data_IF_394460975419
#
_entry.id   IF_394460975419
#
_cell.length_a   1.000
_cell.length_b   1.000
_cell.length_c   1.000
_cell.angle_alpha   90.00
_cell.angle_beta   90.00
_cell.angle_gamma   90.00
#
_symmetry.space_group_name_H-M   'P 1'
#
loop_
_entity.id
_entity.type
_entity.pdbx_description
1 polymer ?
#
# COMPACT_ATOMS: atom_id res chain seq x y z
N UNK A 1 36.21 21.82 33.97
CA UNK A 1 37.02 22.72 34.27
C UNK A 1 36.38 24.48 34.21
N UNK A 2 36.21 25.01 32.55
CA UNK A 2 35.54 25.88 32.17
C UNK A 2 34.34 26.17 33.06
N UNK A 3 33.12 25.37 32.31
CA UNK A 3 32.00 25.49 33.18
C UNK A 3 31.87 25.26 34.78
N UNK A 4 32.72 24.93 35.41
CA UNK A 4 33.42 24.92 37.01
C UNK A 4 33.42 26.40 37.03
N UNK A 5 34.02 27.18 36.65
CA UNK A 5 34.79 28.41 36.59
C UNK A 5 33.55 29.41 36.38
N UNK A 6 32.54 29.23 35.62
CA UNK A 6 31.40 29.68 35.06
C UNK A 6 30.64 29.95 36.43
N UNK A 7 29.98 28.72 37.09
CA UNK A 7 29.06 27.90 37.57
C UNK A 7 29.82 29.03 38.84
N UNK A 8 31.26 28.81 39.27
CA UNK A 8 31.78 29.86 40.42
C UNK A 8 31.33 31.10 40.43
N UNK A 9 32.02 31.74 39.54
CA UNK A 9 31.52 33.22 39.08
C UNK A 9 30.16 33.62 39.34
N UNK A 10 29.46 32.84 38.80
CA UNK A 10 27.77 33.18 39.20
C UNK A 10 26.96 32.85 40.39
N UNK A 11 27.79 31.85 41.74
CA UNK A 11 27.38 31.76 42.85
C UNK A 11 27.94 33.01 43.48
N UNK A 12 29.20 33.19 42.90
CA UNK A 12 29.99 34.26 43.87
C UNK A 12 29.38 35.36 43.74
N UNK A 13 28.78 35.58 42.47
CA UNK A 13 27.83 37.19 42.29
C UNK A 13 26.53 37.11 42.89
N UNK A 14 25.93 35.72 43.06
CA UNK A 14 24.92 35.40 43.43
C UNK A 14 24.67 35.85 45.45
N UNK A 15 25.65 35.32 45.85
CA UNK A 15 26.26 35.28 46.67
C UNK A 15 26.27 36.74 47.59
N UNK A 16 27.13 37.78 46.80
CA UNK A 16 27.44 39.22 46.78
C UNK A 16 26.33 39.64 47.01
N UNK A 17 25.21 39.17 45.80
CA UNK A 17 23.62 39.87 45.94
C UNK A 17 23.16 40.14 47.07
N UNK A 18 23.08 38.70 47.58
CA UNK A 18 22.13 38.29 48.91
C UNK A 18 22.64 38.46 50.15
N UNK A 19 23.99 38.68 50.39
CA UNK A 19 24.64 39.42 51.44
C UNK A 19 25.78 39.95 51.33
N UNK A 20 25.76 41.17 51.05
CA UNK A 20 26.61 42.21 50.71
C UNK A 20 28.15 42.28 51.90
N UNK A 21 29.60 41.77 51.22
CA UNK A 21 30.23 42.02 52.45
C UNK A 21 30.28 40.45 53.34
N UNK A 22 29.59 39.87 53.34
CA UNK A 22 29.46 38.31 53.84
C UNK A 22 29.57 37.21 53.60
N UNK A 23 29.49 37.48 51.51
CA UNK A 23 29.21 36.62 50.53
C UNK A 23 30.55 35.18 50.76
N UNK A 24 31.39 35.77 51.08
CA UNK A 24 32.32 34.41 51.33
C UNK A 24 32.20 33.56 52.19
N UNK A 25 31.24 34.01 53.63
CA UNK A 25 30.60 33.23 54.75
C UNK A 25 29.78 32.30 54.45
N UNK A 26 28.35 33.26 53.86
CA UNK A 26 27.37 32.29 53.75
C UNK A 26 27.61 31.22 52.18
N UNK A 27 28.81 31.50 51.31
CA UNK A 27 29.22 30.37 49.85
C UNK A 27 29.54 29.42 50.87
N UNK A 28 30.74 29.84 51.66
CA UNK A 28 31.10 28.25 52.53
C UNK A 28 30.20 27.83 53.36
N UNK A 29 29.15 28.23 54.02
CA UNK A 29 27.90 27.53 54.55
C UNK A 29 27.04 26.99 53.68
N UNK A 30 26.87 27.42 52.59
CA UNK A 30 26.15 26.79 51.52
C UNK A 30 26.57 25.63 50.92
N UNK A 31 27.98 25.82 50.64
CA UNK A 31 28.83 24.37 49.90
C UNK A 31 28.99 23.18 51.18
N UNK A 32 29.35 23.86 52.83
CA UNK A 32 29.39 22.37 53.79
C UNK A 32 28.41 21.90 53.85
N UNK A 33 27.00 22.73 54.18
CA UNK A 33 25.46 21.97 54.47
C UNK A 33 25.07 21.20 52.91
N UNK A 34 24.83 21.25 52.11
CA UNK A 34 24.68 21.33 50.93
C UNK A 34 25.16 19.99 50.63
N UNK A 35 26.70 19.84 50.85
CA UNK A 35 27.51 19.04 50.33
C UNK A 35 27.45 17.60 51.10
N UNK A 36 27.50 18.22 52.51
CA UNK A 36 27.26 17.03 53.76
C UNK A 36 25.87 16.37 53.78
N UNK A 37 24.82 16.91 53.42
CA UNK A 37 23.06 16.74 53.44
C UNK A 37 23.20 15.53 52.25
N UNK A 38 23.68 16.19 51.39
CA UNK A 38 23.44 14.95 49.79
C UNK A 38 24.07 14.04 49.83
N UNK A 39 25.44 14.24 50.72
CA UNK A 39 26.83 12.54 50.64
C UNK A 39 26.09 12.13 51.94
N UNK A 40 25.13 12.47 52.77
CA UNK A 40 24.56 11.75 53.62
C UNK A 40 23.38 10.77 53.38
N UNK A 41 22.57 11.33 52.10
CA UNK A 41 21.14 10.88 51.90
C UNK A 41 21.68 10.13 51.11
N UNK A 42 23.30 10.11 49.90
CA UNK A 42 23.32 9.02 49.24
C UNK A 42 23.86 7.56 50.02
N UNK A 43 24.55 7.89 51.11
CA UNK A 43 25.35 6.58 51.70
C UNK A 43 24.32 6.32 52.54
N UNK A 44 23.29 6.80 52.80
CA UNK A 44 21.66 6.29 53.70
C UNK A 44 21.15 5.00 52.20
N UNK A 45 21.16 5.79 51.94
CA UNK A 45 20.27 4.83 50.59
C UNK A 45 21.19 3.89 49.74
N UNK A 46 22.44 3.77 49.48
CA UNK A 46 23.37 2.36 49.65
C UNK A 46 23.35 1.63 50.66
N UNK A 47 23.17 1.95 52.03
CA UNK A 47 23.03 1.14 52.69
C UNK A 47 21.96 0.38 53.04
N UNK A 48 20.37 1.16 52.89
CA UNK A 48 19.46 0.43 52.48
C UNK A 48 19.24 -0.57 51.64
N UNK A 49 19.70 0.10 50.63
CA UNK A 49 19.75 -0.97 49.77
C UNK A 49 21.13 -2.56 49.64
N UNK A 50 22.00 -1.89 50.15
CA UNK A 50 23.14 -2.90 50.89
C UNK A 50 22.63 -4.30 52.17
N UNK A 51 21.76 -3.71 52.77
CA UNK A 51 20.66 -4.79 53.29
C UNK A 51 20.18 -5.18 53.09
N UNK A 52 18.51 -4.65 52.12
CA UNK A 52 17.75 -5.66 51.57
C UNK A 52 18.34 -6.57 50.31
N UNK A 53 19.03 -6.49 49.56
CA UNK A 53 19.68 -6.98 48.40
C UNK A 53 20.11 -8.36 49.17
N UNK A 54 19.01 -9.75 48.50
CA UNK A 54 19.98 -10.79 48.75
C UNK A 54 21.39 -11.43 48.10
N UNK A 55 21.08 -11.01 46.69
CA UNK A 55 22.34 -11.15 45.65
C UNK A 55 24.01 -11.03 45.90
N UNK A 56 24.87 -11.51 46.09
CA UNK A 56 26.40 -11.46 47.01
C UNK A 56 26.92 -10.82 46.10
N UNK A 57 26.72 -10.52 44.55
CA UNK A 57 27.26 -9.70 43.45
C UNK A 57 27.31 -8.27 43.61
N UNK A 58 25.94 -8.03 43.61
CA UNK A 58 25.01 -6.78 43.76
C UNK A 58 25.88 -6.45 45.33
N UNK A 59 25.32 -6.88 45.96
CA UNK A 59 26.53 -6.92 47.68
C UNK A 59 27.38 -6.47 47.25
N UNK A 60 28.45 -7.05 46.44
CA UNK A 60 29.81 -6.67 46.46
C UNK A 60 29.62 -5.14 45.68
N UNK A 61 28.73 -4.79 44.44
CA UNK A 61 29.14 -3.88 43.66
C UNK A 61 28.67 -2.74 44.86
N UNK A 62 27.25 -3.01 45.19
CA UNK A 62 27.07 -1.87 46.45
C UNK A 62 28.04 -1.41 47.43
N UNK A 63 28.73 -2.35 47.89
CA UNK A 63 29.66 -2.01 49.18
C UNK A 63 31.11 -1.34 48.04
N UNK A 64 31.49 -1.87 47.00
CA UNK A 64 32.29 -0.90 46.28
C UNK A 64 32.36 0.73 45.76
N UNK A 65 31.23 0.98 46.60
CA UNK A 65 31.02 2.67 45.81
C UNK A 65 31.23 3.00 47.58
N UNK A 66 30.70 2.39 48.66
CA UNK A 66 31.80 2.79 49.84
C UNK A 66 32.49 2.72 50.25
N UNK A 67 33.58 1.34 49.92
CA UNK A 67 34.92 0.75 50.29
C UNK A 67 36.02 1.39 49.85
N UNK A 68 35.97 2.89 48.85
CA UNK A 68 37.00 3.30 48.01
C UNK A 68 36.80 4.85 48.94
N UNK A 69 35.99 4.96 50.01
CA UNK A 69 36.32 6.53 50.57
C UNK A 69 36.01 6.28 52.25
N UNK A 70 35.85 4.83 52.59
CA UNK A 70 35.53 4.73 54.07
C UNK A 70 36.34 3.61 53.97
N UNK A 71 36.85 3.48 55.25
CA UNK A 71 38.22 2.13 56.39
C UNK A 71 37.00 1.19 56.83
N UNK A 72 37.29 -0.16 57.05
CA UNK A 72 36.70 -1.28 57.16
C UNK A 72 35.75 -1.38 58.69
N UNK A 73 36.46 -0.85 59.39
CA UNK A 73 35.44 -0.43 60.95
C UNK A 73 34.97 0.87 60.59
N UNK A 74 34.68 1.84 59.66
CA UNK A 74 33.30 2.78 59.81
C UNK A 74 32.79 2.06 59.00
N UNK A 75 33.12 0.94 58.00
CA UNK A 75 31.87 0.26 57.43
C UNK A 75 31.24 -0.42 58.15
N UNK A 76 31.79 -1.23 59.29
CA UNK A 76 30.98 -2.05 60.40
C UNK A 76 30.29 -1.26 61.39
N UNK A 77 30.75 -0.40 61.50
CA UNK A 77 29.92 0.79 62.54
C UNK A 77 28.61 1.38 61.69
N UNK A 78 28.74 1.42 60.15
CA UNK A 78 27.82 2.01 59.17
C UNK A 78 26.47 0.65 59.10
N UNK A 79 26.60 -0.33 58.80
CA UNK A 79 26.36 -1.49 58.48
C UNK A 79 25.81 -2.70 59.32
N UNK A 80 24.34 -2.85 59.52
CA UNK A 80 24.48 -4.44 60.41
C UNK A 80 24.94 -5.58 60.13
N UNK A 81 25.13 -5.86 59.00
CA UNK A 81 25.39 -6.81 58.25
C UNK A 81 27.05 -7.15 58.27
N UNK A 82 27.79 -7.96 58.77
CA UNK A 82 29.20 -8.11 58.87
C UNK A 82 29.47 -7.92 57.28
N UNK A 83 31.23 -7.33 57.37
CA UNK A 83 31.75 -7.23 56.13
C UNK A 83 32.80 -8.13 56.45
N UNK A 84 33.10 -8.94 56.21
CA UNK A 84 34.42 -10.33 55.70
C UNK A 84 35.61 -9.20 55.48
N UNK A 85 36.60 -9.40 55.69
CA UNK A 85 37.89 -8.99 55.67
C UNK A 85 37.99 -9.22 53.76
N UNK A 86 37.58 -10.37 53.19
CA UNK A 86 37.43 -10.43 51.98
C UNK A 86 36.45 -10.24 51.05
N UNK A 87 35.33 -9.18 51.64
CA UNK A 87 34.20 -8.79 50.65
C UNK A 87 34.94 -7.48 50.52
N UNK A 88 35.27 -7.22 51.82
CA UNK A 88 35.66 -5.54 51.91
C UNK A 88 37.19 -5.26 50.72
N UNK A 89 38.03 -5.90 50.78
CA UNK A 89 39.01 -5.79 49.72
C UNK A 89 38.68 -6.31 48.00
N UNK A 90 38.31 -7.03 48.69
CA UNK A 90 37.45 -7.44 46.76
C UNK A 90 36.31 -6.11 46.48
N UNK A 91 35.41 -5.94 46.92
CA UNK A 91 34.59 -4.32 46.73
C UNK A 91 35.87 -3.19 46.69
N UNK A 92 36.81 -2.63 47.50
CA UNK A 92 37.70 -1.90 46.80
C UNK A 92 38.14 -2.18 45.72
N UNK A 93 38.64 -3.35 45.21
CA UNK A 93 39.64 -3.16 44.12
C UNK A 93 38.48 -3.58 42.56
N UNK A 94 37.48 -3.33 43.24
CA UNK A 94 36.56 -3.22 41.35
C UNK A 94 36.82 -1.84 40.85
N UNK A 95 36.76 -1.87 39.58
CA UNK A 95 36.72 -0.47 38.91
C UNK A 95 35.06 0.64 38.59
N UNK A 96 35.60 1.68 38.72
CA UNK A 96 34.24 2.23 39.01
C UNK A 96 33.49 2.44 37.81
N UNK A 97 33.69 1.61 36.99
CA UNK A 97 32.82 1.60 35.67
C UNK A 97 32.19 -0.01 35.95
N UNK A 98 32.60 -0.58 36.56
CA UNK A 98 31.99 -2.04 37.07
C UNK A 98 30.93 -1.63 38.24
N UNK A 99 31.05 -0.97 38.85
CA UNK A 99 29.97 -0.52 39.91
C UNK A 99 28.82 -0.20 39.72
N UNK A 100 28.30 -0.19 38.36
CA UNK A 100 26.78 -0.17 37.93
C UNK A 100 26.13 -1.33 37.87
N UNK A 101 24.74 -1.35 37.83
CA UNK A 101 24.12 -2.62 37.53
C UNK A 101 24.36 -2.63 35.53
N UNK A 102 25.25 -3.49 35.68
CA UNK A 102 24.56 -3.89 33.80
C UNK A 102 24.02 -4.88 33.69
N UNK A 103 22.56 -4.11 33.38
CA UNK A 103 21.94 -4.49 32.77
C UNK A 103 21.96 -4.75 31.42
N UNK A 104 22.42 -6.28 31.04
CA UNK A 104 22.16 -6.89 29.85
C UNK A 104 20.81 -6.82 29.12
N UNK A 105 20.77 -6.01 28.20
CA UNK A 105 19.56 -6.08 27.86
C UNK A 105 19.80 -7.04 26.68
N UNK A 106 19.22 -8.27 26.43
CA UNK A 106 18.92 -9.27 25.76
C UNK A 106 18.35 -9.03 24.90
N UNK A 107 18.91 -8.63 23.77
CA UNK A 107 17.96 -8.77 22.55
C UNK A 107 17.36 -9.76 21.95
N UNK A 108 15.90 -9.79 21.74
CA UNK A 108 15.37 -10.67 21.27
C UNK A 108 15.65 -11.69 20.24
N UNK A 109 16.23 -12.75 20.36
CA UNK A 109 16.55 -13.59 19.30
C UNK A 109 15.24 -13.75 18.85
N UNK A 110 15.43 -13.81 17.13
CA UNK A 110 13.90 -14.19 16.36
C UNK A 110 14.19 -14.73 15.85
N UNK A 111 13.35 -16.40 15.65
CA UNK A 111 14.20 -17.64 14.79
C UNK A 111 13.44 -17.24 13.81
N UNK A 112 13.70 -17.11 12.39
CA UNK A 112 13.55 -16.62 11.17
C UNK A 112 12.83 -18.32 10.42
N UNK A 113 11.92 -18.60 11.11
CA UNK A 113 11.22 -19.92 10.41
C UNK A 113 10.46 -20.45 8.77
N UNK A 114 10.44 -19.12 7.88
CA UNK A 114 10.03 -19.07 7.17
C UNK A 114 11.56 -18.71 5.85
N UNK A 115 11.05 -19.78 4.99
CA UNK A 115 12.29 -19.23 3.41
C UNK A 115 11.71 -18.30 2.96
N UNK A 116 12.76 -17.44 3.06
CA UNK A 116 12.75 -16.03 2.52
C UNK A 116 12.41 -15.67 0.83
N UNK A 117 13.42 -16.71 0.34
CA UNK A 117 13.32 -17.01 -1.57
C UNK A 117 11.28 -16.88 -1.58
N UNK A 118 10.83 -18.25 -0.67
CA UNK A 118 9.65 -18.54 -1.10
C UNK A 118 8.41 -17.83 -0.84
N UNK A 119 8.68 -16.51 0.67
CA UNK A 119 8.25 -15.52 1.10
C UNK A 119 8.14 -14.09 0.06
N UNK A 120 9.52 -14.02 -0.53
CA UNK A 120 9.35 -12.87 -1.43
C UNK A 120 9.12 -13.12 -2.85
N UNK A 121 8.90 -14.55 -3.61
CA UNK A 121 8.18 -14.87 -4.37
C UNK A 121 6.58 -14.87 -3.93
N UNK A 122 6.08 -15.39 -2.78
CA UNK A 122 4.70 -14.81 -2.65
C UNK A 122 4.19 -13.27 -2.29
N UNK A 123 5.17 -12.47 -1.87
CA UNK A 123 4.82 -11.17 -1.17
C UNK A 123 4.60 -10.66 -2.95
N UNK A 124 5.85 -10.55 -4.11
CA UNK A 124 6.01 -10.12 -5.19
C UNK A 124 4.50 -10.90 -5.95
N UNK A 125 3.88 -11.82 -6.11
CA UNK A 125 2.75 -11.69 -6.46
C UNK A 125 1.54 -11.06 -5.70
N UNK A 126 1.64 -11.22 -4.50
CA UNK A 126 0.18 -10.69 -3.98
C UNK A 126 0.43 -9.09 -3.60
N UNK A 127 1.14 -8.61 -4.24
CA UNK A 127 1.40 -6.86 -4.35
C UNK A 127 1.24 -6.90 -5.90
N UNK A 128 1.65 -7.73 -6.59
CA UNK A 128 0.99 -7.59 -8.01
C UNK A 128 -0.34 -6.62 -7.99
N UNK A 129 -0.14 -5.33 -8.76
CA UNK A 129 -1.11 -4.48 -9.18
C UNK A 129 -2.30 -4.61 -9.94
N UNK A 130 -2.34 -6.29 -10.51
CA UNK A 130 -3.41 -7.28 -11.22
C UNK A 130 -4.07 -7.13 -10.15
N UNK A 131 -3.51 -7.12 -8.55
CA UNK A 131 -4.75 -8.12 -7.51
C UNK A 131 -4.97 -6.94 -6.32
N UNK A 132 -4.06 -5.58 -6.94
CA UNK A 132 -4.36 -4.61 -5.41
C UNK A 132 -4.38 -3.73 -6.39
N UNK A 133 -5.14 -2.55 -5.96
CA UNK A 133 -5.52 -0.73 -5.96
C UNK A 133 -5.25 0.03 -5.01
N UNK A 134 -4.34 0.83 -5.03
CA UNK A 134 -4.25 1.93 -3.92
C UNK A 134 -5.72 2.80 -4.29
N UNK A 135 -6.21 3.24 -2.71
CA UNK A 135 -7.23 4.05 -2.84
C UNK A 135 -6.64 5.46 -3.12
N UNK A 136 -7.52 6.61 -3.69
CA UNK A 136 -7.42 7.85 -3.97
C UNK A 136 -7.39 8.71 -2.50
N UNK A 137 -7.99 8.06 -1.45
CA UNK A 137 -7.97 8.20 0.06
C UNK A 137 -8.07 7.76 0.68
N UNK A 138 -7.63 8.20 2.12
CA UNK A 138 -6.32 7.32 3.25
C UNK A 138 -5.52 6.77 3.28
N UNK A 139 -4.74 6.89 4.25
CA UNK A 139 -3.46 6.59 4.08
C UNK A 139 -3.29 5.82 5.40
N UNK A 140 -2.24 4.88 5.45
CA UNK A 140 -2.00 3.95 6.59
C UNK A 140 -0.68 3.78 6.88
N UNK A 141 -0.37 4.06 8.05
CA UNK A 141 0.83 3.92 9.18
C UNK A 141 1.42 2.70 9.30
N UNK A 142 2.68 2.03 8.23
CA UNK A 142 3.52 1.33 8.77
C UNK A 142 4.53 1.73 10.23
N UNK A 143 4.29 0.58 11.13
CA UNK A 143 6.01 1.33 11.83
C UNK A 143 6.78 0.21 12.05
N UNK A 144 7.51 0.59 11.47
CA UNK A 144 9.10 -0.30 11.25
C UNK A 144 9.34 -0.80 12.63
N UNK A 145 9.97 -2.29 13.03
CA UNK A 145 10.80 -2.70 14.27
C UNK A 145 11.85 -1.55 14.74
N UNK A 146 12.88 -0.24 14.13
CA UNK A 146 13.08 0.63 14.50
C UNK A 146 12.62 1.92 14.86
N UNK A 147 11.45 1.85 15.28
CA UNK A 147 10.32 3.14 15.71
C UNK A 147 9.83 4.14 14.30
N UNK A 148 10.38 3.64 13.51
CA UNK A 148 10.10 4.82 12.20
C UNK A 148 8.66 4.70 11.95
N UNK A 149 8.19 5.16 11.02
CA UNK A 149 6.67 5.11 10.85
C UNK A 149 6.60 6.11 9.00
N UNK A 150 6.53 5.07 8.56
CA UNK A 150 6.06 5.18 7.13
C UNK A 150 4.69 5.43 6.40
N UNK A 151 4.26 6.76 5.89
CA UNK A 151 2.68 6.50 5.82
C UNK A 151 2.60 6.43 4.14
N UNK A 152 1.58 5.02 3.68
CA UNK A 152 1.79 4.83 2.76
C UNK A 152 0.08 4.57 2.14
N UNK A 153 -0.25 4.78 0.57
CA UNK A 153 -1.59 4.99 0.80
C UNK A 153 -2.12 3.55 1.06
N UNK A 154 -3.61 3.61 1.52
CA UNK A 154 -4.56 2.44 1.72
C UNK A 154 -4.72 1.34 0.72
N UNK A 155 -4.69 0.17 0.64
CA UNK A 155 -4.44 -0.51 -0.38
C UNK A 155 -5.56 -1.16 -0.10
N UNK A 156 -6.42 -1.52 -1.37
CA UNK A 156 -7.66 -2.51 -1.34
C UNK A 156 -6.92 -3.30 -2.44
N UNK A 157 -7.46 -5.33 -2.34
CA UNK A 157 -7.42 -6.01 -2.52
C UNK A 157 -8.63 -6.23 -3.68
N UNK A 158 -8.83 -6.47 -5.17
CA UNK A 158 -9.53 -6.75 -6.06
C UNK A 158 -10.23 -7.91 -6.00
N UNK A 159 -9.32 -8.95 -5.53
CA UNK A 159 -9.47 -10.14 -5.62
C UNK A 159 -9.69 -11.03 -3.79
N UNK A 160 -10.25 -12.05 -3.66
CA UNK A 160 -10.44 -12.60 -2.30
C UNK A 160 -9.34 -13.26 -2.14
N UNK A 161 -9.27 -13.50 -0.95
CA UNK A 161 -7.94 -14.56 -0.70
C UNK A 161 -7.90 -15.66 -1.32
N UNK A 162 -8.57 -16.58 -1.52
CA UNK A 162 -9.14 -17.64 -1.20
C UNK A 162 -8.80 -17.98 -3.30
N UNK A 163 -8.75 -16.87 -3.84
CA UNK A 163 -8.39 -17.13 -5.58
C UNK A 163 -7.42 -16.72 -6.02
N UNK A 164 -6.87 -15.48 -4.85
CA UNK A 164 -5.20 -15.34 -5.17
C UNK A 164 -4.28 -16.14 -4.77
N UNK A 165 -4.78 -17.51 -3.89
CA UNK A 165 -4.27 -18.00 -3.60
C UNK A 165 -4.00 -19.49 -4.60
N UNK A 166 -5.15 -19.91 -5.13
CA UNK A 166 -5.13 -20.30 -6.38
C UNK A 166 -4.50 -20.11 -7.47
N UNK A 167 -4.86 -18.89 -7.55
CA UNK A 167 -3.87 -18.50 -9.06
C UNK A 167 -2.18 -18.38 -8.51
N UNK A 168 -1.97 -18.01 -7.47
CA UNK A 168 -0.50 -18.12 -7.34
C UNK A 168 -0.08 -19.75 -7.02
N UNK A 169 -0.54 -20.59 -7.04
CA UNK A 169 -0.54 -22.14 -6.96
C UNK A 169 0.00 -22.65 -8.04
N UNK A 170 -1.44 -22.20 -9.14
CA UNK A 170 -1.58 -22.47 -10.50
C UNK A 170 0.03 -21.95 -11.69
N UNK A 171 0.03 -20.70 -11.01
CA UNK A 171 1.45 -19.85 -11.53
C UNK A 171 2.89 -20.63 -10.90
N UNK A 172 2.70 -20.94 -9.78
CA UNK A 172 3.81 -21.84 -9.33
C UNK A 172 4.25 -23.47 -10.17
N UNK A 173 3.05 -24.05 -10.47
CA UNK A 173 3.04 -24.44 -11.22
C UNK A 173 3.78 -24.89 -12.52
N UNK A 174 3.53 -24.02 -13.02
CA UNK A 174 3.57 -23.10 -14.86
C UNK A 174 4.89 -22.91 -14.72
N UNK A 175 5.55 -22.35 -13.46
CA UNK A 175 6.88 -22.21 -13.32
C UNK A 175 7.59 -22.95 -12.54
N UNK A 176 7.25 -24.40 -12.37
CA UNK A 176 8.22 -24.82 -11.74
C UNK A 176 8.68 -24.67 -10.45
N UNK A 177 8.02 -24.00 -9.70
CA UNK A 177 7.92 -23.31 -8.75
C UNK A 177 7.56 -23.78 -7.25
N UNK A 178 8.31 -24.81 -5.86
CA UNK A 178 7.77 -25.10 -5.20
C UNK A 178 7.41 -24.18 -3.86
N UNK A 179 5.86 -23.59 -4.02
CA UNK A 179 5.31 -22.32 -3.04
C UNK A 179 5.38 -22.57 -1.56
N UNK A 180 5.27 -21.96 -0.20
CA UNK A 180 4.90 -22.42 1.06
C UNK A 180 3.87 -23.29 0.51
N UNK A 181 3.43 -23.60 2.42
CA UNK A 181 1.76 -23.98 2.55
C UNK A 181 0.82 -23.51 2.20
N UNK A 182 -0.51 -23.59 2.19
CA UNK A 182 -1.89 -22.96 1.76
C UNK A 182 -1.66 -22.23 3.17
N UNK A 183 -1.83 -22.82 4.34
CA UNK A 183 -2.09 -22.29 5.54
C UNK A 183 -0.70 -20.75 5.78
N UNK A 184 0.39 -20.86 5.26
CA UNK A 184 1.54 -19.90 5.60
C UNK A 184 1.05 -19.05 4.43
N UNK A 185 0.15 -19.18 2.92
CA UNK A 185 0.28 -18.69 2.44
C UNK A 185 -1.52 -17.38 2.94
N UNK A 186 -2.01 -18.00 3.37
CA UNK A 186 -3.09 -17.27 3.98
C UNK A 186 -2.74 -16.41 5.02
N UNK A 187 -1.55 -17.03 6.11
CA UNK A 187 -1.45 -16.10 7.13
C UNK A 187 -0.66 -14.80 6.26
N UNK A 188 0.39 -15.05 5.28
CA UNK A 188 0.94 -14.07 4.68
C UNK A 188 -0.16 -12.70 4.05
N UNK A 189 -1.22 -13.18 3.53
CA UNK A 189 -2.38 -12.49 3.57
C UNK A 189 -3.15 -11.72 4.42
N UNK A 190 -3.42 -12.55 5.49
CA UNK A 190 -3.95 -11.67 6.89
C UNK A 190 -3.23 -10.53 7.39
N UNK A 191 -1.86 -10.72 7.35
CA UNK A 191 -0.55 -10.17 7.72
C UNK A 191 -0.85 -8.82 6.88
N UNK A 192 -0.42 -9.10 5.67
CA UNK A 192 -0.64 -7.68 4.83
C UNK A 192 -1.62 -7.87 4.58
N UNK A 193 -2.29 -6.81 5.53
CA UNK A 193 -4.01 -6.38 5.66
C UNK A 193 -3.92 -5.36 4.79
N UNK A 194 -5.21 -5.50 3.69
CA UNK A 194 -5.86 -4.60 2.51
C UNK A 194 -7.34 -5.22 2.79
N UNK A 195 -7.81 -4.12 2.76
CA UNK A 195 -9.58 -3.52 2.76
C UNK A 195 -10.10 -4.48 1.58
N UNK A 196 -10.95 -5.25 1.86
CA UNK A 196 -11.55 -5.83 0.67
C UNK A 196 -12.54 -5.34 -0.35
N UNK A 197 -12.48 -5.04 -1.27
CA UNK A 197 -13.14 -4.36 -2.61
C UNK A 197 -14.49 -4.61 -2.55
N UNK A 198 -15.69 -4.20 -1.77
CA UNK A 198 -16.92 -4.47 -1.22
C UNK A 198 -18.06 -4.08 -2.23
N UNK A 199 -17.34 -2.72 -3.03
CA UNK A 199 -18.55 -2.91 -4.15
C UNK A 199 -17.92 -1.85 -5.58
N UNK A 200 -18.45 -2.09 -6.62
CA UNK A 200 -17.51 -1.96 -8.14
C UNK A 200 -18.62 -1.21 -8.34
N UNK A 201 -20.19 -1.01 -8.11
CA UNK A 201 -21.27 -0.51 -9.63
C UNK A 201 -20.91 0.70 -9.55
N UNK A 202 -20.60 1.31 -10.89
CA UNK A 202 -20.80 2.67 -11.20
C UNK A 202 -19.19 3.49 -11.53
N UNK A 203 -18.58 2.66 -11.85
CA UNK A 203 -16.99 3.28 -11.91
C UNK A 203 -16.35 2.83 -13.56
N UNK A 204 -16.51 1.51 -13.54
CA UNK A 204 -16.33 0.86 -15.11
C UNK A 204 -17.48 0.63 -16.22
N UNK A 205 -18.15 0.96 -17.12
CA UNK A 205 -19.39 1.26 -17.10
C UNK A 205 -19.21 -0.55 -18.21
N UNK A 206 -18.02 -0.21 -18.93
CA UNK A 206 -17.79 -1.92 -19.76
C UNK A 206 -18.20 -3.19 -19.15
N UNK A 207 -17.04 -2.93 -18.02
CA UNK A 207 -17.35 -4.39 -17.03
C UNK A 207 -18.63 -4.71 -16.56
N UNK A 208 -19.03 -3.61 -16.32
CA UNK A 208 -20.61 -3.32 -15.86
C UNK A 208 -21.48 -4.48 -16.74
N UNK A 209 -21.54 -3.80 -18.04
CA UNK A 209 -21.99 -3.84 -18.93
C UNK A 209 -22.26 -5.43 -19.20
N UNK A 210 -20.60 -5.74 -19.69
CA UNK A 210 -20.04 -6.86 -19.83
C UNK A 210 -20.83 -7.85 -18.74
N UNK A 211 -20.84 -7.55 -17.15
CA UNK A 211 -21.20 -8.47 -16.25
C UNK A 211 -22.80 -8.55 -16.41
N UNK A 212 -23.15 -7.22 -16.75
CA UNK A 212 -24.81 -7.83 -16.64
C UNK A 212 -25.19 -9.11 -18.63
N UNK A 213 -24.35 -8.75 -19.52
CA UNK A 213 -24.48 -9.69 -20.19
C UNK A 213 -24.31 -10.85 -20.06
N UNK A 214 -23.56 -11.32 -18.85
CA UNK A 214 -23.83 -12.88 -18.63
C UNK A 214 -24.84 -13.32 -17.79
N UNK A 215 -25.37 -12.16 -17.19
CA UNK A 215 -26.69 -12.57 -16.06
C UNK A 215 -27.75 -12.63 -17.80
N UNK A 216 -27.97 -11.94 -18.56
CA UNK A 216 -28.62 -11.99 -19.69
C UNK A 216 -28.24 -13.21 -20.46
N UNK A 217 -27.19 -13.94 -20.53
CA UNK A 217 -27.20 -15.34 -21.01
C UNK A 217 -27.52 -15.90 -20.52
N UNK A 218 -27.37 -15.99 -18.73
CA UNK A 218 -27.61 -16.73 -18.06
C UNK A 218 -29.33 -16.99 -17.80
N UNK A 219 -30.26 -15.93 -17.63
CA UNK A 219 -31.36 -15.64 -18.06
C UNK A 219 -31.91 -16.53 -19.07
N UNK A 220 -31.02 -16.26 -20.22
CA UNK A 220 -32.07 -16.97 -21.77
C UNK A 220 -31.58 -18.19 -21.38
N UNK A 221 -30.46 -19.28 -20.74
CA UNK A 221 -30.53 -20.81 -20.86
C UNK A 221 -31.10 -20.98 -20.03
N UNK A 222 -31.72 -20.09 -18.89
CA UNK A 222 -33.10 -21.18 -18.34
C UNK A 222 -34.32 -20.91 -18.35
N UNK A 223 -34.62 -19.66 -19.22
CA UNK A 223 -35.64 -19.89 -20.23
C UNK A 223 -36.22 -21.08 -21.42
N UNK A 224 -35.17 -20.94 -21.67
CA UNK A 224 -34.22 -22.20 -22.58
C UNK A 224 -34.72 -23.70 -22.30
N UNK A 225 -34.08 -23.72 -20.98
CA UNK A 225 -34.50 -24.87 -20.34
C UNK A 225 -35.91 -25.41 -19.87
N UNK A 226 -36.65 -23.79 -19.53
CA UNK A 226 -37.67 -24.45 -18.68
C UNK A 226 -39.24 -24.53 -19.78
N UNK A 227 -38.39 -23.93 -20.92
CA UNK A 227 -39.61 -24.18 -22.22
C UNK A 227 -39.31 -25.79 -22.88
N UNK A 228 -38.05 -26.69 -22.63
CA UNK A 228 -37.70 -27.65 -22.90
C UNK A 228 -36.90 -27.42 -24.08
N UNK A 229 -36.37 -26.37 -24.75
CA UNK A 229 -35.60 -26.50 -25.86
C UNK A 229 -33.98 -27.40 -25.83
N UNK A 230 -33.59 -27.15 -24.11
CA UNK A 230 -32.46 -27.89 -24.14
C UNK A 230 -32.70 -28.77 -22.62
N UNK A 231 -32.06 -29.78 -22.86
CA UNK A 231 -32.16 -30.97 -21.73
C UNK A 231 -31.48 -29.89 -20.17
N UNK A 232 -31.75 -31.15 -19.33
CA UNK A 232 -30.29 -30.52 -17.79
C UNK A 232 -29.30 -30.97 -18.46
N UNK A 233 -28.20 -31.52 -18.80
CA UNK A 233 -27.12 -31.36 -18.87
C UNK A 233 -26.57 -30.71 -19.71
N UNK A 234 -26.97 -30.35 -20.82
CA UNK A 234 -26.90 -28.66 -21.75
C UNK A 234 -26.60 -27.86 -20.67
N UNK A 235 -28.27 -27.57 -20.03
CA UNK A 235 -28.62 -26.45 -18.92
C UNK A 235 -27.31 -26.26 -18.11
N UNK A 236 -26.72 -27.40 -17.40
CA UNK A 236 -25.49 -27.43 -16.59
C UNK A 236 -24.42 -27.04 -17.08
N UNK A 237 -23.95 -27.78 -18.24
CA UNK A 237 -22.55 -27.48 -19.14
C UNK A 237 -22.72 -26.26 -18.98
N UNK A 238 -23.54 -25.22 -20.05
CA UNK A 238 -23.81 -24.01 -20.47
C UNK A 238 -23.36 -23.03 -19.18
N UNK A 239 -23.93 -23.52 -18.02
CA UNK A 239 -24.01 -22.65 -16.76
C UNK A 239 -22.92 -22.81 -16.62
N UNK A 240 -21.78 -23.41 -16.18
CA UNK A 240 -20.64 -23.52 -15.90
C UNK A 240 -19.80 -22.75 -16.56
N UNK A 241 -19.72 -23.26 -18.18
CA UNK A 241 -18.93 -22.56 -19.02
C UNK A 241 -19.21 -20.81 -18.73
N UNK A 242 -20.70 -20.22 -19.00
CA UNK A 242 -20.93 -19.14 -18.68
C UNK A 242 -19.97 -18.61 -17.09
N UNK A 243 -20.57 -19.09 -15.98
CA UNK A 243 -19.80 -19.22 -14.80
C UNK A 243 -18.05 -18.85 -14.89
N UNK A 244 -17.40 -19.81 -15.54
CA UNK A 244 -15.87 -20.00 -15.70
C UNK A 244 -15.58 -18.74 -17.24
N UNK A 245 -16.37 -18.58 -17.60
CA UNK A 245 -15.50 -17.36 -18.89
C UNK A 245 -15.99 -16.38 -17.67
N UNK A 246 -16.98 -15.81 -16.85
CA UNK A 246 -16.69 -14.31 -16.37
C UNK A 246 -15.99 -14.48 -15.45
N UNK A 247 -15.72 -15.40 -14.71
CA UNK A 247 -14.69 -15.39 -13.71
C UNK A 247 -13.17 -14.96 -14.39
N UNK A 248 -12.98 -16.02 -15.46
CA UNK A 248 -11.96 -15.53 -16.18
C UNK A 248 -11.47 -14.14 -17.04
N UNK A 249 -12.68 -13.52 -17.24
CA UNK A 249 -12.19 -11.75 -17.74
C UNK A 249 -11.78 -11.68 -16.32
N UNK A 250 -12.76 -11.58 -15.31
CA UNK A 250 -12.55 -10.61 -14.06
C UNK A 250 -11.77 -10.81 -13.51
N UNK A 251 -10.49 -12.09 -13.67
CA UNK A 251 -9.70 -12.49 -12.73
C UNK A 251 -8.41 -12.33 -13.36
N UNK A 252 -8.90 -13.46 -13.77
CA UNK A 252 -7.18 -14.43 -14.76
C UNK A 252 -6.99 -13.80 -15.83
N UNK A 253 -7.64 -13.36 -16.72
CA UNK A 253 -7.03 -12.76 -18.10
C UNK A 253 -6.03 -12.14 -18.50
N UNK A 254 -6.28 -10.62 -17.38
CA UNK A 254 -5.10 -10.05 -17.48
C UNK A 254 -4.17 -10.27 -17.34
N UNK A 255 -3.93 -11.56 -16.30
CA UNK A 255 -2.40 -11.95 -16.26
C UNK A 255 -1.95 -12.99 -17.07
N UNK A 256 -2.80 -13.27 -18.46
CA UNK A 256 -2.42 -14.06 -19.64
C UNK A 256 -1.57 -13.28 -20.75
N UNK A 257 -2.34 -12.01 -20.98
CA UNK A 257 -1.89 -11.52 -21.65
C UNK A 257 -0.28 -10.34 -21.66
N UNK A 258 -0.15 -10.41 -22.73
CA UNK A 258 1.57 -9.89 -22.87
C UNK A 258 1.50 -8.94 -23.83
N UNK A 259 2.77 -8.12 -24.13
CA UNK A 259 2.85 -7.73 -25.76
C UNK A 259 3.32 -8.51 -26.70
N UNK A 260 4.01 -9.87 -26.42
CA UNK A 260 3.90 -10.59 -27.43
C UNK A 260 3.43 -12.24 -26.48
N UNK A 261 2.75 -12.71 -27.21
CA UNK A 261 2.43 -14.15 -26.35
C UNK A 261 2.18 -15.27 -27.86
N UNK A 262 2.15 -16.18 -27.75
CA UNK A 262 2.03 -17.45 -28.67
C UNK A 262 0.48 -17.60 -28.85
N UNK A 263 -0.50 -17.26 -28.05
CA UNK A 263 -1.77 -17.38 -27.84
C UNK A 263 -2.44 -16.40 -28.85
N UNK A 264 -2.86 -15.93 -29.62
CA UNK A 264 -3.68 -15.23 -30.72
C UNK A 264 -4.19 -14.21 -29.51
N UNK A 265 -5.17 -14.60 -29.18
CA UNK A 265 -6.10 -14.29 -27.71
C UNK A 265 -5.13 -13.07 -26.34
N UNK A 266 -4.26 -13.59 -26.16
CA UNK A 266 -2.67 -13.10 -25.40
C UNK A 266 -2.05 -12.31 -25.74
N UNK A 267 -1.68 -11.82 -26.95
CA UNK A 267 -0.93 -11.45 -27.68
C UNK A 267 -1.40 -9.79 -27.69
N UNK A 268 -0.98 -8.78 -27.03
CA UNK A 268 -1.41 -6.87 -28.00
C UNK A 268 -1.03 -6.79 -28.67
N UNK A 269 -0.04 -6.81 -29.37
CA UNK A 269 0.96 -6.65 -30.59
C UNK A 269 0.02 -7.07 -31.83
N UNK A 270 -0.52 -8.12 -30.94
CA UNK A 270 -1.78 -8.67 -32.62
C UNK A 270 -3.26 -8.16 -32.47
N UNK A 271 -3.61 -8.41 -31.27
CA UNK A 271 -4.71 -8.24 -30.81
C UNK A 271 -5.16 -7.04 -31.04
N UNK A 272 -4.23 -5.58 -31.21
CA UNK A 272 -4.81 -3.86 -31.15
C UNK A 272 -4.03 -3.65 -32.60
N UNK A 273 -3.54 -4.95 -33.55
CA UNK A 273 -2.97 -4.51 -35.09
C UNK A 273 -4.33 -4.16 -35.93
N UNK A 274 -4.05 -3.10 -36.35
CA UNK A 274 -5.39 -2.94 -37.21
C UNK A 274 -5.33 -3.44 -38.61
N UNK A 275 -5.50 -4.69 -39.03
CA UNK A 275 -5.63 -4.82 -40.61
C UNK A 275 -6.08 -3.95 -41.96
N UNK A 276 -6.77 -3.03 -41.39
CA UNK A 276 -7.23 -2.12 -42.05
C UNK A 276 -6.42 -0.79 -42.49
N UNK A 277 -5.56 -0.62 -41.60
CA UNK A 277 -5.02 0.72 -41.36
C UNK A 277 -3.54 1.02 -40.92
N UNK A 278 -2.70 0.45 -41.94
CA UNK A 278 -1.23 0.58 -41.95
C UNK A 278 -0.57 1.34 -40.96
N UNK A 279 -0.92 2.32 -40.97
CA UNK A 279 -0.51 3.15 -39.56
C UNK A 279 -0.50 2.52 -37.70
N UNK A 280 -1.18 1.67 -37.73
CA UNK A 280 -1.97 1.08 -36.85
C UNK A 280 -1.45 -0.45 -37.08
N UNK A 281 -0.98 -1.24 -37.80
CA UNK A 281 -0.70 -1.96 -38.03
C UNK A 281 0.78 -2.48 -36.92
N UNK A 282 0.68 -3.53 -36.20
CA UNK A 282 1.61 -4.28 -35.98
C UNK A 282 2.30 -5.66 -36.48
N UNK A 283 3.15 -6.06 -36.92
CA UNK A 283 3.73 -7.29 -37.25
C UNK A 283 3.92 -8.05 -36.25
N UNK A 284 3.80 -9.68 -35.94
CA UNK A 284 4.13 -10.38 -34.87
C UNK A 284 5.47 -10.85 -35.45
N UNK A 285 6.50 -11.12 -34.88
CA UNK A 285 7.78 -11.85 -35.35
C UNK A 285 7.60 -13.08 -34.94
N UNK A 286 6.73 -13.39 -34.31
CA UNK A 286 6.34 -15.18 -33.98
C UNK A 286 4.76 -15.63 -34.19
N UNK A 287 4.82 -16.96 -33.88
CA UNK A 287 3.88 -17.84 -34.62
C UNK A 287 2.44 -17.50 -33.53
N UNK A 288 1.53 -17.01 -33.92
CA UNK A 288 0.26 -17.67 -32.67
C UNK A 288 -0.22 -19.25 -32.98
N UNK A 289 0.44 -20.27 -32.68
CA UNK A 289 -0.19 -21.56 -32.31
C UNK A 289 -0.50 -22.32 -31.54
N UNK A 290 -0.64 -21.50 -30.03
CA UNK A 290 -0.65 -21.77 -29.12
C UNK A 290 -3.04 -21.55 -29.10
N UNK A 291 -3.30 -22.68 -28.45
CA UNK A 291 -5.12 -22.14 -27.97
C UNK A 291 -4.80 -21.83 -26.73
N UNK A 292 -5.86 -21.15 -26.20
CA UNK A 292 -6.41 -21.00 -24.80
C UNK A 292 -7.67 -21.75 -24.38
N UNK A 293 -7.57 -22.57 -23.63
CA UNK A 293 -8.92 -23.41 -23.14
C UNK A 293 -9.82 -22.41 -22.59
N UNK A 294 -8.72 -21.57 -22.27
CA UNK A 294 -10.03 -20.08 -21.09
C UNK A 294 -11.00 -19.26 -22.30
N UNK A 295 -10.11 -19.59 -23.11
CA UNK A 295 -10.32 -18.68 -24.73
C UNK A 295 -11.35 -18.72 -25.49
N UNK A 296 -10.86 -20.22 -25.90
CA UNK A 296 -12.12 -21.26 -26.21
C UNK A 296 -13.99 -20.95 -25.24
N UNK A 297 -13.77 -20.64 -24.18
CA UNK A 297 -15.19 -20.47 -23.81
C UNK A 297 -16.07 -19.66 -24.40
N UNK A 298 -15.25 -18.30 -24.77
CA UNK A 298 -15.97 -17.64 -25.42
C UNK A 298 -16.80 -18.40 -26.71
N UNK A 299 -15.99 -18.80 -27.72
CA UNK A 299 -16.21 -19.23 -29.17
C UNK A 299 -17.70 -20.69 -28.35
N UNK A 300 -17.18 -21.23 -27.61
CA UNK A 300 -18.16 -22.30 -27.06
C UNK A 300 -19.75 -21.84 -26.57
N UNK A 301 -19.59 -21.04 -25.94
CA UNK A 301 -20.74 -20.20 -25.43
C UNK A 301 -21.57 -19.83 -26.70
N UNK A 302 -20.47 -18.94 -27.50
CA UNK A 302 -21.23 -18.34 -28.72
C UNK A 302 -22.21 -19.32 -29.88
N UNK A 303 -21.09 -20.24 -29.98
CA UNK A 303 -21.90 -21.54 -30.51
C UNK A 303 -22.79 -22.28 -29.63
N UNK A 304 -22.93 -22.29 -28.65
CA UNK A 304 -24.03 -23.17 -28.42
C UNK A 304 -25.44 -22.74 -28.51
N UNK A 305 -25.22 -20.72 -28.16
CA UNK A 305 -26.41 -20.33 -28.40
C UNK A 305 -26.90 -19.90 -29.57
N UNK A 306 -26.23 -19.69 -30.75
CA UNK A 306 -26.09 -20.40 -32.31
C UNK A 306 -27.56 -21.67 -32.48
N UNK A 307 -26.72 -22.61 -32.05
CA UNK A 307 -27.12 -24.05 -32.24
C UNK A 307 -28.55 -23.62 -31.21
N UNK A 308 -28.99 -23.23 -30.57
CA UNK A 308 -29.90 -23.43 -29.69
C UNK A 308 -30.87 -22.39 -30.57
N UNK A 309 -30.55 -21.22 -30.38
CA UNK A 309 -31.86 -20.66 -31.42
C UNK A 309 -31.88 -20.86 -32.65
N UNK A 310 -31.38 -22.09 -33.48
CA UNK A 310 -31.27 -22.65 -34.50
C UNK A 310 -33.12 -23.64 -34.67
N UNK A 311 -33.69 -23.96 -33.21
CA UNK A 311 -34.57 -24.38 -33.22
C UNK A 311 -36.04 -23.17 -33.56
N UNK A 312 -36.84 -23.86 -33.46
CA UNK A 312 -38.53 -22.98 -33.70
C UNK A 312 -38.60 -22.71 -32.20
N UNK A 313 -38.48 -21.48 -31.71
CA UNK A 313 -38.27 -20.85 -29.75
C UNK A 313 -39.40 -19.84 -30.11
N UNK A 314 -40.14 -19.54 -28.89
CA UNK A 314 -40.83 -18.68 -28.96
C UNK A 314 -40.45 -17.12 -28.64
N UNK A 315 -40.52 -15.83 -28.98
CA UNK A 315 -39.34 -15.14 -29.32
C UNK A 315 -38.16 -15.20 -29.52
N UNK A 316 -38.16 -16.26 -30.59
CA UNK A 316 -36.74 -16.40 -31.26
C UNK A 316 -35.99 -14.83 -31.52
N UNK A 317 -37.00 -13.79 -32.14
CA UNK A 317 -36.07 -12.63 -32.94
C UNK A 317 -35.56 -11.99 -31.57
N UNK A 318 -36.52 -11.83 -30.39
CA UNK A 318 -35.82 -11.15 -29.21
C UNK A 318 -34.77 -11.44 -28.57
N UNK A 319 -34.72 -12.78 -28.47
CA UNK A 319 -33.72 -14.05 -27.40
C UNK A 319 -32.34 -13.38 -28.67
N UNK A 320 -32.29 -13.34 -30.03
CA UNK A 320 -31.17 -13.51 -30.58
C UNK A 320 -30.72 -12.37 -30.70
N UNK A 321 -31.73 -10.94 -30.82
CA UNK A 321 -31.30 -9.81 -30.70
C UNK A 321 -30.38 -9.76 -29.42
N UNK A 322 -30.83 -10.13 -28.16
CA UNK A 322 -30.76 -10.09 -26.59
C UNK A 322 -28.92 -11.27 -26.70
N UNK A 323 -28.83 -12.11 -27.05
CA UNK A 323 -27.69 -12.71 -27.24
C UNK A 323 -26.98 -12.14 -27.99
N UNK A 324 -27.01 -11.92 -28.97
CA UNK A 324 -26.15 -10.74 -29.93
C UNK A 324 -25.64 -9.85 -29.23
N UNK A 325 -26.17 -9.40 -28.79
CA UNK A 325 -25.84 -8.14 -27.98
C UNK A 325 -25.21 -8.38 -26.24
N UNK A 326 -25.76 -9.03 -25.38
CA UNK A 326 -24.92 -9.67 -25.06
C UNK A 326 -22.90 -10.40 -25.01
N UNK A 327 -23.04 -10.89 -25.89
CA UNK A 327 -21.78 -12.00 -27.17
C UNK A 327 -21.10 -10.44 -27.16
N UNK A 328 -21.26 -9.32 -27.99
CA UNK A 328 -20.91 -7.98 -28.09
C UNK A 328 -20.03 -7.45 -27.23
N UNK A 329 -21.24 -7.13 -25.69
CA UNK A 329 -20.81 -6.73 -24.76
C UNK A 329 -19.79 -6.94 -23.83
N UNK A 330 -19.94 -8.67 -24.05
CA UNK A 330 -18.71 -9.37 -23.49
C UNK A 330 -17.10 -9.20 -23.90
N UNK A 331 -17.50 -9.36 -25.53
CA UNK A 331 -16.49 -8.69 -26.45
C UNK A 331 -15.41 -7.69 -26.32
N UNK A 332 -16.71 -6.82 -26.08
CA UNK A 332 -16.29 -5.26 -25.80
C UNK A 332 -15.36 -4.91 -23.71
N UNK A 333 -15.69 -6.23 -22.88
CA UNK A 333 -14.97 -6.21 -22.02
C UNK A 333 -13.78 -6.87 -22.18
N UNK A 334 -13.74 -8.14 -22.89
CA UNK A 334 -12.45 -8.45 -23.35
C UNK A 334 -11.46 -7.50 -24.21
N UNK A 335 -11.90 -6.46 -25.18
CA UNK A 335 -10.88 -5.51 -25.65
C UNK A 335 -10.73 -4.46 -24.56
N UNK A 336 -11.20 -3.98 -23.96
CA UNK A 336 -11.53 -3.48 -23.33
C UNK A 336 -9.90 -3.43 -21.41
N UNK A 337 -9.65 -4.62 -21.13
CA UNK A 337 -9.11 -5.30 -20.46
C UNK A 337 -7.59 -5.18 -20.81
N UNK A 338 -7.39 -5.80 -22.69
CA UNK A 338 -6.57 -5.64 -23.29
C UNK A 338 -5.95 -3.98 -23.46
N UNK A 339 -7.11 -3.12 -23.95
CA UNK A 339 -6.36 -1.52 -23.94
C UNK A 339 -5.69 -1.59 -22.61
N UNK A 340 -6.70 -1.49 -21.59
CA UNK A 340 -6.45 -0.99 -20.13
C UNK A 340 -4.77 -1.23 -20.19
N UNK A 341 -4.27 -2.62 -20.61
CA UNK A 341 -3.27 -3.36 -20.49
C UNK A 341 -1.70 -2.25 -20.89
N UNK A 342 -2.25 -2.33 -22.21
CA UNK A 342 -1.21 -2.02 -22.86
C UNK A 342 -1.28 -0.19 -22.51
N UNK A 343 -2.05 0.91 -22.53
CA UNK A 343 -1.82 1.72 -21.62
C UNK A 343 -1.50 1.74 -20.76
N UNK A 344 -1.97 1.36 -19.32
CA UNK A 344 -1.16 1.46 -18.37
C UNK A 344 0.28 0.89 -18.51
N UNK A 345 0.67 0.32 -19.39
CA UNK A 345 1.94 -0.30 -19.61
C UNK A 345 3.12 1.12 -20.12
N UNK A 346 2.10 1.55 -21.32
CA UNK A 346 2.94 2.41 -21.92
C UNK A 346 2.84 3.79 -21.39
N UNK A 347 1.94 3.98 -20.09
CA UNK A 347 2.29 5.43 -19.10
C UNK A 347 3.56 5.26 -18.07
N UNK A 348 3.53 3.91 -17.61
CA UNK A 348 4.91 3.38 -16.94
C UNK A 348 6.08 3.69 -17.29
N UNK A 349 6.01 2.88 -18.80
CA UNK A 349 7.33 3.53 -19.63
C UNK A 349 7.63 4.64 -19.86
N UNK A 350 6.26 6.03 -19.75
CA UNK A 350 6.78 7.04 -19.89
C UNK A 350 7.00 7.62 -18.91
N UNK A 351 6.39 7.25 -17.48
CA UNK A 351 6.97 7.92 -16.24
C UNK A 351 8.51 7.33 -15.93
N UNK A 352 8.96 5.88 -16.18
CA UNK A 352 10.35 6.25 -15.73
C UNK A 352 11.05 7.06 -16.79
N UNK A 353 10.73 6.90 -18.01
CA UNK A 353 11.87 7.66 -19.02
C UNK A 353 11.40 8.96 -19.24
N UNK A 354 10.72 9.87 -18.16
CA UNK A 354 10.08 11.02 -18.36
C UNK A 354 10.79 12.13 -18.57
N UNK A 355 11.44 12.75 -19.30
CA UNK A 355 12.80 14.02 -19.14
C UNK A 355 12.40 15.30 -18.15
N UNK A 356 13.45 15.78 -18.07
CA UNK A 356 13.30 16.88 -16.94
C UNK A 356 12.25 18.35 -17.24
N UNK A 357 12.15 17.82 -18.86
CA UNK A 357 11.90 19.19 -19.66
C UNK A 357 10.50 18.62 -20.50
N UNK A 358 9.91 17.52 -19.82
CA UNK A 358 8.54 16.87 -20.18
C UNK A 358 7.58 16.42 -19.02
N UNK A 359 6.37 16.45 -19.38
CA UNK A 359 5.33 16.32 -18.59
C UNK A 359 4.30 15.23 -18.91
N UNK A 360 4.05 14.40 -18.58
CA UNK A 360 2.55 13.55 -19.04
C UNK A 360 1.37 14.42 -18.15
N UNK A 361 0.23 14.71 -19.29
CA UNK A 361 -1.09 15.32 -18.68
C UNK A 361 -1.85 14.41 -19.23
N UNK A 362 -2.82 14.21 -18.05
CA UNK A 362 -4.05 13.34 -17.83
C UNK A 362 -5.40 13.83 -17.59
N UNK A 363 -5.76 14.12 -18.20
CA UNK A 363 -7.27 14.82 -18.25
C UNK A 363 -8.63 13.77 -18.47
N UNK A 364 -9.40 14.14 -17.08
CA UNK A 364 -10.58 13.79 -17.22
C UNK A 364 -11.71 14.96 -16.83
N UNK A 365 -13.22 13.85 -17.02
CA UNK A 365 -14.30 14.64 -16.32
C UNK A 365 -14.87 14.29 -15.07
N UNK A 366 -14.86 14.72 -13.82
CA UNK A 366 -14.89 14.49 -12.85
C UNK A 366 -16.50 14.41 -12.51
N UNK A 367 -16.78 13.25 -12.38
CA UNK A 367 -18.15 13.30 -11.17
C UNK A 367 -18.84 14.37 -10.89
N UNK A 368 -20.10 14.91 -10.99
CA UNK A 368 -20.88 15.92 -10.77
C UNK A 368 -20.77 16.76 -9.77
N UNK A 369 -19.57 17.86 -9.38
CA UNK A 369 -19.92 18.43 -8.09
C UNK A 369 -21.23 19.16 -7.84
N UNK A 370 -21.92 18.17 -6.37
CA UNK A 370 -23.24 18.55 -5.86
C UNK A 370 -22.52 19.46 -4.47
N UNK A 371 -23.40 20.85 -5.10
CA UNK A 371 -22.83 21.71 -4.08
C UNK A 371 -24.35 21.33 -2.61
N UNK A 372 -23.50 21.35 -1.38
CA UNK A 372 -24.44 20.92 -0.56
C UNK A 372 -25.59 22.49 -0.14
N UNK A 373 -26.52 22.25 -0.18
CA UNK A 373 -27.57 23.39 -0.11
C UNK A 373 -28.23 23.29 1.20
N UNK A 374 -28.09 24.30 2.30
CA UNK A 374 -28.90 23.86 3.45
C UNK A 374 -30.31 23.80 3.27
N UNK A 375 -31.12 24.18 2.01
CA UNK A 375 -32.66 23.92 1.68
C UNK A 375 -32.55 23.96 -0.10
N UNK A 376 -33.12 22.60 -0.42
CA UNK A 376 -33.57 22.78 -1.96
C UNK A 376 -34.97 22.96 -2.24
N UNK A 377 -35.04 23.28 -3.08
CA UNK A 377 -36.23 23.35 -3.81
C UNK A 377 -36.96 22.76 -4.89
N UNK A 378 -38.43 22.22 -4.69
CA UNK A 378 -38.58 21.15 -5.58
C UNK A 378 -38.46 20.51 -7.39
N UNK A 379 -38.16 22.09 -7.86
CA UNK A 379 -37.64 22.24 -8.67
C UNK A 379 -36.34 21.42 -9.66
N UNK A 380 -35.63 21.47 -8.37
CA UNK A 380 -34.27 21.06 -7.95
C UNK A 380 -33.56 19.94 -8.07
N UNK A 381 -35.09 18.70 -7.98
CA UNK A 381 -34.79 17.40 -7.60
C UNK A 381 -34.86 16.81 -8.80
N UNK A 382 -35.48 17.19 -10.46
CA UNK A 382 -35.53 16.41 -11.24
C UNK A 382 -34.70 16.52 -12.41
N UNK A 383 -33.57 17.38 -12.34
CA UNK A 383 -32.64 17.62 -12.87
C UNK A 383 -31.32 17.02 -12.99
N UNK A 384 -30.54 16.66 -13.45
CA UNK A 384 -29.31 16.03 -13.31
C UNK A 384 -28.09 16.92 -12.54
N UNK A 385 -28.27 16.62 -11.52
CA UNK A 385 -27.70 17.39 -10.12
C UNK A 385 -26.35 17.50 -10.33
N UNK A 386 -25.65 18.74 -10.43
CA UNK A 386 -24.22 19.51 -10.01
C UNK A 386 -23.38 20.25 -11.12
N UNK A 387 -22.03 20.40 -10.63
CA UNK A 387 -21.35 21.59 -11.60
C UNK A 387 -20.22 20.56 -12.32
N UNK A 388 -20.31 20.85 -13.69
CA UNK A 388 -19.70 20.07 -14.51
C UNK A 388 -18.11 20.81 -13.90
N UNK A 389 -17.19 19.72 -13.80
CA UNK A 389 -15.68 20.31 -13.77
C UNK A 389 -14.94 19.07 -13.93
N UNK A 390 -13.32 20.00 -14.62
CA UNK A 390 -12.54 18.63 -15.23
C UNK A 390 -11.28 19.17 -14.69
N UNK A 391 -10.05 17.96 -14.45
CA UNK A 391 -8.96 17.41 -13.44
C UNK A 391 -8.33 17.64 -14.46
N UNK A 392 -7.28 18.02 -14.46
CA UNK A 392 -6.03 17.97 -15.61
C UNK A 392 -4.86 17.87 -14.83
N UNK A 393 -4.21 16.84 -14.44
CA UNK A 393 -2.92 16.68 -14.12
C UNK A 393 -1.67 15.80 -14.74
N UNK A 394 -1.02 17.41 -14.51
CA UNK A 394 0.27 17.47 -14.86
C UNK A 394 1.09 16.49 -14.05
N UNK A 395 2.00 15.58 -14.55
CA UNK A 395 3.00 14.77 -13.85
C UNK A 395 4.89 14.95 -14.46
N UNK A 396 5.50 15.20 -13.69
CA UNK A 396 6.43 15.82 -14.45
C UNK A 396 7.98 15.40 -13.06
N UNK A 397 9.26 15.50 -14.00
CA UNK A 397 10.27 15.50 -12.88
C UNK A 397 10.47 16.85 -11.90
N UNK A 398 11.08 16.82 -10.85
CA UNK A 398 11.51 18.10 -10.16
C UNK A 398 13.30 18.35 -10.54
N UNK A 399 13.47 19.09 -9.66
CA UNK A 399 15.11 19.19 -10.13
C UNK A 399 15.96 18.15 -9.32
N UNK A 400 15.30 17.10 -8.55
CA UNK A 400 16.00 15.84 -7.57
C UNK A 400 15.99 15.18 -9.09
N UNK A 401 14.85 15.03 -9.88
CA UNK A 401 14.74 14.01 -10.63
C UNK A 401 13.19 12.96 -9.56
N UNK A 402 12.98 13.91 -8.95
CA UNK A 402 11.50 13.45 -8.41
C UNK A 402 10.36 13.42 -9.02
N UNK A 403 9.23 12.16 -9.44
CA UNK A 403 8.22 12.76 -9.51
C UNK A 403 7.42 13.42 -8.76
N UNK A 404 6.81 14.62 -9.37
CA UNK A 404 5.71 15.75 -8.96
C UNK A 404 4.68 15.99 -10.01
N UNK A 405 3.67 15.99 -9.06
CA UNK A 405 2.12 16.26 -10.11
C UNK A 405 1.92 18.13 -10.12
N UNK A 406 1.18 18.73 -10.71
CA UNK A 406 0.06 19.87 -10.51
C UNK A 406 -1.06 19.52 -11.03
N UNK A 407 -1.95 19.61 -10.38
CA UNK A 407 -3.32 19.57 -10.89
C UNK A 407 -3.73 21.35 -11.40
N UNK A 408 -4.64 21.25 -12.40
CA UNK A 408 -5.55 22.43 -12.59
C UNK A 408 -7.00 21.66 -12.81
N UNK A 409 -7.95 22.60 -11.93
CA UNK A 409 -9.06 22.05 -11.93
C UNK A 409 -10.26 23.86 -12.50
N UNK A 410 -11.02 23.10 -13.57
CA UNK A 410 -11.92 23.78 -14.16
C UNK A 410 -13.03 23.66 -13.79
N UNK A 411 -13.71 24.52 -13.08
CA UNK A 411 -15.11 24.42 -12.31
C UNK A 411 -16.13 25.20 -13.48
N UNK A 412 -17.17 24.20 -14.26
CA UNK A 412 -17.64 25.12 -15.69
C UNK A 412 -19.36 24.70 -15.58
N UNK A 413 -20.38 26.01 -15.13
CA UNK A 413 -21.30 26.40 -14.41
C UNK A 413 -22.39 25.24 -15.74
N UNK A 414 -22.11 25.59 -16.79
CA UNK A 414 -23.06 24.80 -17.97
C UNK A 414 -22.02 24.92 -19.39
N UNK A 415 -21.60 23.63 -19.49
CA UNK A 415 -21.05 23.45 -20.70
C UNK A 415 -21.42 22.27 -21.41
N UNK A 416 -21.12 22.29 -22.49
CA UNK A 416 -21.36 20.79 -23.03
C UNK A 416 -19.79 20.27 -23.13
N UNK A 417 -20.04 18.60 -22.52
CA UNK A 417 -18.90 17.77 -22.38
C UNK A 417 -18.70 16.95 -23.83
N UNK A 418 -17.89 18.19 -25.05
CA UNK A 418 -18.07 17.99 -26.21
C UNK A 418 -16.33 18.30 -25.95
N UNK A 419 -15.99 18.19 -27.57
CA UNK A 419 -14.58 17.85 -27.84
C UNK A 419 -13.76 19.01 -27.89
N UNK A 420 -14.94 20.11 -28.34
CA UNK A 420 -14.27 21.58 -27.93
C UNK A 420 -14.09 22.51 -26.59
N UNK A 421 -14.72 22.09 -25.79
CA UNK A 421 -14.70 22.40 -24.41
C UNK A 421 -13.56 21.31 -24.11
N UNK A 422 -12.96 20.14 -24.36
CA UNK A 422 -11.65 19.58 -23.73
C UNK A 422 -10.42 20.36 -24.65
N UNK A 423 -10.46 20.48 -25.32
CA UNK A 423 -9.58 21.26 -26.37
C UNK A 423 -8.98 23.20 -25.65
N UNK A 424 -10.58 23.19 -25.37
CA UNK A 424 -10.25 24.76 -24.50
C UNK A 424 -9.45 24.82 -23.38
N UNK A 425 -9.96 23.59 -22.42
CA UNK A 425 -9.61 23.44 -21.42
C UNK A 425 -7.60 23.06 -21.19
N UNK A 426 -7.55 22.24 -22.18
CA UNK A 426 -6.20 21.72 -22.95
C UNK A 426 -5.22 23.05 -23.02
N UNK A 427 -5.91 24.47 -23.80
CA UNK A 427 -5.21 24.75 -24.29
C UNK A 427 -4.96 26.10 -23.35
N UNK A 428 -6.03 26.28 -22.28
CA UNK A 428 -6.04 26.84 -20.73
C UNK A 428 -4.59 26.38 -20.02
N UNK A 429 -4.79 24.78 -19.89
CA UNK A 429 -4.01 24.31 -18.95
C UNK A 429 -2.75 24.27 -19.31
N UNK A 430 -2.56 24.31 -20.96
CA UNK A 430 -0.87 24.39 -21.26
C UNK A 430 -0.11 25.48 -20.98
N UNK A 431 -1.26 26.91 -21.17
CA UNK A 431 -0.63 27.96 -21.16
C UNK A 431 -0.16 28.22 -19.46
N UNK A 432 -1.06 27.91 -18.75
CA UNK A 432 -0.86 27.69 -17.30
C UNK A 432 0.15 27.07 -16.84
N UNK A 433 0.42 25.74 -17.12
CA UNK A 433 1.39 25.16 -17.11
C UNK A 433 2.56 25.72 -17.53
N UNK A 434 2.63 26.23 -18.78
CA UNK A 434 4.32 26.87 -19.23
C UNK A 434 4.64 28.05 -18.55
N UNK A 435 3.54 29.09 -18.07
CA UNK A 435 3.51 30.06 -17.23
C UNK A 435 4.53 29.98 -16.07
N UNK A 436 4.29 28.55 -15.48
CA UNK A 436 4.29 28.28 -14.21
C UNK A 436 5.36 27.46 -13.74
N UNK A 437 5.59 26.96 -14.59
CA UNK A 437 6.97 25.41 -15.19
C UNK A 437 7.32 25.96 -16.59
N UNK A 438 8.29 27.00 -16.69
CA UNK A 438 8.71 27.30 -18.04
C UNK A 438 9.60 26.42 -18.94
N UNK A 439 10.33 25.57 -17.92
CA UNK A 439 11.25 24.25 -17.79
C UNK A 439 10.80 23.31 -18.89
N UNK A 440 9.14 23.71 -18.87
CA UNK A 440 8.17 22.18 -19.39
C UNK A 440 8.36 22.68 -20.91
N UNK A 441 8.80 21.83 -21.73
CA UNK A 441 8.61 22.41 -23.63
C UNK A 441 7.45 21.71 -23.95
N UNK A 442 7.74 20.10 -23.90
CA UNK A 442 7.13 19.28 -24.22
C UNK A 442 5.86 18.24 -23.55
N UNK A 443 4.87 17.72 -23.79
CA UNK A 443 3.87 17.46 -23.44
C UNK A 443 3.68 15.85 -23.98
N UNK A 444 3.07 15.05 -23.32
CA UNK A 444 2.37 13.60 -23.63
C UNK A 444 0.90 13.63 -22.66
N UNK A 445 -0.19 13.28 -23.94
CA UNK A 445 -1.33 13.58 -23.53
C UNK A 445 -1.99 12.35 -23.65
N UNK A 446 -2.46 12.18 -22.43
CA UNK A 446 -2.89 10.33 -22.26
C UNK A 446 -4.89 10.86 -22.21
#
# INVERSE_FOLDING_TARGET
RYYQRKADEGTSFLCDLIAPRQSKDLKQQISTNFISDLSSNIIETVVKMYEQTSDGNVRCQLLSILAKRMTKPELESLLQKPVTSYLYYKARGMPIESSGLNLETSTPKYRQRMNEEKLQYAMGFFLDPAFTQYVSFGTRELKMDTGEKIVIPDVVRTVCHSQIVNLYTSYCEQSDFLPLSKSSLYKILSTCAASKRTCLQGLDNIASDGSEAYKTLQEIATDLHKEGYIDRQSFDEITEKLSASKNYLRTDYKLHVSSKNKCADHCISWLLSDSSKPEFQEVCDHAHDVNCTCCDLFIDIENFFSAALEKDIRNKDEMTFNVASAVDQIKEWKRHIIRTINQDQSRIDLLQNLESHQALIVMDWAMKFLPRKFREKQSDWFGQRGRNWHATVCIYKDSNSELCHRTFTHVLNSVRQDWFAVASLLENSLTSLHEQLPQITEVYLR
#
